data_IF_418933985195
#
_entry.id   IF_418933985195
#
_cell.length_a   1.000
_cell.length_b   1.000
_cell.length_c   1.000
_cell.angle_alpha   90.00
_cell.angle_beta   90.00
_cell.angle_gamma   90.00
#
_symmetry.space_group_name_H-M   'P 1'
#
loop_
_entity.id
_entity.type
_entity.pdbx_description
1 polymer ?
#
# COMPACT_ATOMS: atom_id res chain seq x y z
N UNK A 1 -0.19 -8.68 -14.91
CA UNK A 1 -0.96 -9.40 -13.75
C UNK A 1 -2.58 -8.69 -14.60
N UNK A 2 -2.92 -7.77 -15.43
CA UNK A 2 -4.28 -7.28 -15.89
C UNK A 2 -5.03 -8.22 -16.34
N UNK A 3 -3.84 -9.34 -17.27
CA UNK A 3 -4.46 -10.43 -18.55
C UNK A 3 -4.49 -11.77 -17.53
N UNK A 4 -3.99 -12.18 -16.66
CA UNK A 4 -4.09 -13.18 -15.51
C UNK A 4 -5.23 -13.17 -14.65
N UNK A 5 -5.83 -11.97 -14.28
CA UNK A 5 -7.07 -11.09 -13.88
C UNK A 5 -8.15 -11.69 -14.89
N UNK A 6 -7.99 -10.63 -15.96
CA UNK A 6 -8.84 -11.80 -16.86
C UNK A 6 -9.21 -12.64 -17.29
N UNK A 7 -7.91 -13.70 -17.47
CA UNK A 7 -8.13 -14.93 -17.50
C UNK A 7 -9.13 -15.84 -16.34
N UNK A 8 -9.19 -15.20 -15.16
CA UNK A 8 -9.85 -15.28 -14.37
C UNK A 8 -11.83 -14.98 -14.14
N UNK A 9 -11.75 -13.98 -15.05
CA UNK A 9 -13.10 -13.44 -15.29
C UNK A 9 -13.09 -11.96 -14.40
N UNK A 10 -12.35 -11.71 -14.25
CA UNK A 10 -12.04 -10.52 -13.29
C UNK A 10 -11.46 -9.12 -14.50
N UNK A 11 -12.87 -8.27 -14.22
CA UNK A 11 -13.23 -6.83 -15.24
C UNK A 11 -11.83 -5.94 -14.72
N UNK A 12 -10.25 -6.70 -15.24
CA UNK A 12 -9.26 -5.31 -14.50
C UNK A 12 -8.76 -4.70 -15.79
N UNK A 13 -8.71 -2.95 -15.31
CA UNK A 13 -8.21 -2.52 -16.32
C UNK A 13 -6.91 -1.88 -15.80
N UNK A 14 -6.23 -1.83 -16.32
CA UNK A 14 -4.84 -0.87 -16.32
C UNK A 14 -4.99 0.32 -16.42
N UNK A 15 -4.55 1.28 -14.85
CA UNK A 15 -4.65 2.49 -15.10
C UNK A 15 -3.06 3.12 -14.88
N UNK A 16 -2.50 3.37 -15.95
CA UNK A 16 -1.04 4.11 -15.95
C UNK A 16 -0.85 4.98 -14.57
N UNK A 17 -0.26 5.25 -13.78
CA UNK A 17 0.38 6.55 -12.84
C UNK A 17 1.01 6.89 -13.54
N UNK A 18 1.65 7.47 -14.24
CA UNK A 18 1.95 8.56 -15.35
C UNK A 18 0.88 9.22 -15.80
N UNK A 19 -0.06 8.57 -16.30
CA UNK A 19 -1.47 9.62 -16.73
C UNK A 19 -1.91 10.13 -15.84
N UNK A 20 -2.05 10.36 -14.54
CA UNK A 20 -3.08 10.55 -13.58
C UNK A 20 -2.45 11.20 -12.37
N UNK A 21 -1.12 10.88 -12.57
CA UNK A 21 0.01 11.61 -11.40
C UNK A 21 0.85 12.35 -11.65
N UNK A 22 1.15 13.42 -10.96
CA UNK A 22 2.05 14.16 -10.94
C UNK A 22 2.69 14.36 -9.69
N UNK A 23 3.88 14.52 -9.32
CA UNK A 23 4.98 14.59 -8.41
C UNK A 23 5.83 16.10 -8.69
N UNK A 24 6.23 16.43 -7.33
CA UNK A 24 7.44 17.53 -7.15
C UNK A 24 8.26 17.17 -6.14
N UNK A 25 9.46 17.26 -6.65
CA UNK A 25 10.27 16.58 -5.62
C UNK A 25 10.29 15.03 -5.22
N UNK A 26 9.58 13.96 -5.69
CA UNK A 26 9.38 12.62 -5.40
C UNK A 26 8.18 12.47 -4.38
N UNK A 27 7.41 13.69 -4.65
CA UNK A 27 6.41 13.53 -3.57
C UNK A 27 4.83 14.17 -4.72
N UNK A 28 3.87 13.03 -4.98
CA UNK A 28 3.21 13.18 -5.05
C UNK A 28 1.94 14.63 -4.87
N UNK A 29 2.19 15.70 -5.65
CA UNK A 29 1.69 16.56 -5.74
C UNK A 29 -0.07 17.30 -6.35
N UNK A 30 -0.06 16.31 -7.31
CA UNK A 30 -1.80 16.14 -7.99
C UNK A 30 -1.98 14.59 -8.78
N UNK A 31 -3.06 13.95 -7.67
CA UNK A 31 -3.40 12.61 -8.39
C UNK A 31 -5.02 13.23 -8.76
N UNK A 32 -5.07 12.76 -10.19
CA UNK A 32 -6.10 13.00 -10.94
C UNK A 32 -7.10 11.50 -10.29
N UNK A 33 -8.42 11.14 -9.67
CA UNK A 33 -8.64 10.26 -9.46
C UNK A 33 -9.88 9.68 -10.13
N UNK A 34 -10.59 10.57 -11.30
CA UNK A 34 -12.08 10.49 -11.85
C UNK A 34 -11.82 9.64 -12.51
N UNK A 35 -10.77 8.86 -13.84
CA UNK A 35 -10.66 7.99 -14.18
C UNK A 35 -10.86 6.70 -13.31
N UNK A 36 -10.20 6.37 -12.11
CA UNK A 36 -10.25 5.05 -11.46
C UNK A 36 -11.73 5.06 -10.67
N UNK A 37 -12.49 6.13 -10.29
CA UNK A 37 -13.74 6.01 -9.75
C UNK A 37 -14.70 5.98 -11.00
N UNK A 38 -14.87 6.44 -12.01
CA UNK A 38 -15.80 6.39 -13.16
C UNK A 38 -15.36 4.81 -13.52
N UNK A 39 -14.47 4.08 -13.10
CA UNK A 39 -13.83 2.52 -13.83
C UNK A 39 -14.65 1.61 -12.49
N UNK A 40 -15.11 2.05 -11.53
CA UNK A 40 -15.47 1.41 -10.02
C UNK A 40 -16.72 1.59 -9.99
N UNK A 41 -17.47 2.86 -10.68
CA UNK A 41 -19.02 3.27 -10.93
C UNK A 41 -19.28 1.96 -12.41
N UNK A 42 -18.04 1.83 -12.77
CA UNK A 42 -18.59 0.80 -13.86
C UNK A 42 -18.99 -0.43 -14.22
N UNK A 43 -18.17 -0.78 -12.54
CA UNK A 43 -17.99 -2.33 -12.49
C UNK A 43 -16.86 -2.82 -12.88
N UNK A 44 -15.64 -1.92 -13.12
CA UNK A 44 -14.27 -2.68 -12.89
C UNK A 44 -13.76 -2.72 -12.06
N UNK A 45 -12.41 -3.72 -12.11
CA UNK A 45 -11.41 -3.24 -11.36
C UNK A 45 -10.17 -2.26 -11.64
N UNK A 46 -9.82 -1.29 -11.43
CA UNK A 46 -8.55 -0.53 -11.70
C UNK A 46 -7.32 -1.06 -10.86
N UNK A 47 -6.29 -1.59 -11.79
CA UNK A 47 -5.19 -2.28 -11.81
C UNK A 47 -4.08 -0.42 -11.84
N UNK A 48 -3.35 -0.58 -10.55
CA UNK A 48 -2.40 0.36 -10.66
C UNK A 48 -1.08 -0.30 -10.28
N UNK A 49 0.06 0.25 -10.35
CA UNK A 49 1.49 -0.35 -10.35
C UNK A 49 2.32 1.17 -9.54
N UNK A 50 3.45 0.84 -9.51
CA UNK A 50 4.86 1.95 -8.80
C UNK A 50 5.14 2.28 -10.44
N UNK A 51 5.30 3.46 -11.09
CA UNK A 51 5.80 4.04 -12.05
C UNK A 51 6.88 5.17 -11.88
N UNK A 52 7.09 5.69 -12.90
CA UNK A 52 7.54 6.56 -13.54
C UNK A 52 6.66 8.08 -13.84
N UNK A 53 6.94 9.21 -12.85
CA UNK A 53 5.74 10.17 -13.12
C UNK A 53 6.45 11.68 -13.43
N UNK A 54 5.49 12.52 -14.07
CA UNK A 54 6.13 13.79 -14.34
C UNK A 54 6.89 14.10 -12.92
N UNK A 55 7.64 14.88 -12.91
CA UNK A 55 7.95 15.54 -11.64
C UNK A 55 8.47 17.11 -11.54
N UNK A 56 8.05 18.10 -11.07
CA UNK A 56 8.14 19.66 -11.68
C UNK A 56 9.63 20.26 -11.15
N UNK A 57 10.49 19.15 -10.25
CA UNK A 57 11.77 19.46 -10.22
C UNK A 57 12.67 18.28 -10.67
N UNK A 58 12.55 17.24 -11.45
CA UNK A 58 13.21 16.40 -11.59
C UNK A 58 13.02 16.11 -12.74
N UNK A 59 12.35 16.28 -14.03
CA UNK A 59 11.75 15.77 -15.15
C UNK A 59 10.28 15.03 -14.94
N UNK A 60 11.36 13.65 -13.78
CA UNK A 60 10.27 12.75 -13.98
C UNK A 60 10.99 11.91 -12.40
N UNK A 61 10.39 11.45 -11.55
CA UNK A 61 10.63 10.61 -10.32
C UNK A 61 9.51 9.78 -10.41
N UNK A 62 10.43 8.52 -9.50
CA UNK A 62 9.64 7.36 -9.01
C UNK A 62 8.58 7.44 -8.35
N UNK A 63 6.96 6.98 -8.48
CA UNK A 63 6.29 7.28 -7.49
C UNK A 63 5.73 5.30 -7.30
N UNK A 64 6.21 5.20 -5.75
CA UNK A 64 5.73 4.22 -5.17
C UNK A 64 4.65 3.99 -4.84
N UNK A 65 4.52 2.24 -4.97
CA UNK A 65 2.85 1.90 -4.63
C UNK A 65 2.21 2.45 -3.36
N UNK A 66 3.14 2.62 -2.41
CA UNK A 66 3.27 3.00 -0.75
C UNK A 66 2.11 4.25 -1.01
N UNK A 67 2.93 5.14 -1.94
CA UNK A 67 2.94 6.81 -1.85
C UNK A 67 1.40 6.87 -2.72
N UNK A 68 0.78 5.93 -3.72
CA UNK A 68 -0.44 5.60 -4.33
C UNK A 68 -1.71 5.31 -3.41
N UNK A 69 -1.20 4.35 -2.75
CA UNK A 69 -1.77 3.52 -1.25
C UNK A 69 -2.30 4.96 -0.27
N UNK A 70 -1.07 5.48 -0.05
CA UNK A 70 -1.40 6.79 0.86
C UNK A 70 -2.59 8.03 0.27
N UNK A 71 -2.51 7.96 -1.04
CA UNK A 71 -3.24 8.82 -1.68
C UNK A 71 -4.93 7.86 -1.81
N UNK A 72 -4.80 7.40 -2.19
CA UNK A 72 -5.97 6.34 -2.53
C UNK A 72 -6.79 6.08 -1.17
N UNK A 73 -6.39 5.62 -0.17
CA UNK A 73 -6.67 4.92 0.68
C UNK A 73 -7.34 6.20 1.71
N UNK A 74 -7.27 7.38 1.76
CA UNK A 74 -7.94 8.69 2.21
C UNK A 74 -9.85 8.08 1.89
N UNK A 75 -10.01 7.14 0.97
CA UNK A 75 -11.45 7.40 -0.16
C UNK A 75 -11.36 5.91 0.18
N UNK A 76 -10.61 5.33 1.04
CA UNK A 76 -10.79 3.58 1.64
C UNK A 76 -11.39 3.16 3.07
N UNK A 77 -12.50 2.44 3.27
CA UNK A 77 -12.70 2.14 4.37
C UNK A 77 -11.92 0.99 5.15
N UNK A 78 -10.96 0.47 4.06
CA UNK A 78 -10.02 -0.32 4.58
C UNK A 78 -9.06 -0.84 3.29
N UNK A 79 -7.69 -0.83 3.85
CA UNK A 79 -6.46 -1.11 3.13
C UNK A 79 -6.10 -2.71 3.36
N UNK A 80 -5.61 -3.56 2.89
CA UNK A 80 -4.98 -4.79 2.88
C UNK A 80 -3.77 -4.69 1.68
N UNK A 81 -2.53 -4.85 2.75
CA UNK A 81 -0.94 -4.83 1.82
C UNK A 81 -0.52 -6.58 2.20
N UNK A 82 -0.04 -6.66 1.26
CA UNK A 82 0.07 -8.14 0.84
C UNK A 82 1.87 -8.56 0.66
N UNK A 83 2.92 -9.11 1.73
CA UNK A 83 3.75 -9.04 1.69
C UNK A 83 4.69 -10.27 1.85
N UNK A 84 5.53 -10.80 1.73
CA UNK A 84 6.62 -12.10 1.90
C UNK A 84 6.85 -11.97 3.38
N UNK A 85 6.25 -11.38 4.44
CA UNK A 85 6.09 -11.61 5.89
C UNK A 85 4.82 -11.41 6.41
N UNK A 86 4.58 -12.27 7.72
CA UNK A 86 3.64 -11.93 8.66
C UNK A 86 2.81 -11.43 8.80
N UNK A 87 3.50 -10.14 8.94
CA UNK A 87 3.44 -8.42 9.49
C UNK A 87 4.36 -7.70 9.32
N UNK A 88 4.62 -6.51 10.04
CA UNK A 88 5.70 -5.97 10.52
C UNK A 88 6.53 -6.75 11.55
N UNK A 89 7.34 -7.09 11.37
CA UNK A 89 8.21 -7.74 12.51
C UNK A 89 9.09 -6.83 13.22
N UNK A 90 9.06 -6.83 14.65
CA UNK A 90 9.80 -6.21 15.62
C UNK A 90 10.52 -7.42 16.44
N UNK A 91 11.89 -7.43 16.80
CA UNK A 91 12.74 -8.47 17.37
C UNK A 91 11.95 -10.32 16.96
N UNK A 92 12.19 -10.09 15.83
CA UNK A 92 11.87 -11.69 14.88
C UNK A 92 9.93 -11.75 15.69
N UNK A 93 9.15 -10.80 16.22
CA UNK A 93 7.78 -11.30 16.23
C UNK A 93 7.30 -10.39 15.34
N UNK A 94 5.77 -10.71 14.97
CA UNK A 94 4.93 -9.83 14.14
C UNK A 94 4.23 -9.42 14.96
N UNK A 95 4.20 -7.56 15.04
CA UNK A 95 3.41 -7.08 15.57
C UNK A 95 2.01 -6.40 15.53
N UNK A 96 1.40 -7.15 16.61
CA UNK A 96 -0.27 -7.03 16.24
C UNK A 96 -1.35 -5.51 15.84
N UNK A 97 -0.52 -4.64 16.19
CA UNK A 97 -1.19 -3.70 16.60
C UNK A 97 -0.47 -2.24 16.22
N UNK A 98 -0.30 -1.52 15.41
CA UNK A 98 0.99 0.06 15.23
C UNK A 98 -0.79 0.91 15.20
N UNK A 99 -0.08 1.74 16.37
CA UNK A 99 -0.82 2.91 16.06
C UNK A 99 0.32 4.42 16.13
N UNK A 100 -0.10 5.54 15.68
CA UNK A 100 0.86 6.85 15.90
C UNK A 100 1.05 6.69 17.34
N UNK A 101 0.86 6.03 18.56
CA UNK A 101 1.28 6.66 19.72
C UNK A 101 2.44 5.54 20.06
N UNK A 102 2.35 4.01 19.30
CA UNK A 102 3.33 3.47 19.50
C UNK A 102 4.08 3.44 18.63
N UNK A 103 3.84 3.47 17.05
CA UNK A 103 4.88 3.67 16.28
C UNK A 103 6.50 4.37 16.41
N UNK A 104 6.74 5.05 17.02
CA UNK A 104 7.69 5.94 17.12
C UNK A 104 8.58 4.91 18.53
N UNK A 105 8.09 4.00 19.40
CA UNK A 105 8.77 2.88 19.92
C UNK A 105 8.60 2.01 19.17
N UNK A 106 7.97 1.71 18.09
CA UNK A 106 8.07 0.07 17.20
C UNK A 106 8.65 0.23 16.17
N UNK A 107 9.25 1.63 15.74
CA UNK A 107 9.85 2.24 14.67
C UNK A 107 11.50 2.20 15.22
N UNK A 108 12.05 1.58 16.06
CA UNK A 108 13.49 1.83 16.37
C UNK A 108 13.97 0.78 16.86
N UNK A 109 12.97 -0.90 16.64
CA UNK A 109 13.42 -1.97 16.83
C UNK A 109 12.83 -2.45 15.29
N UNK A 110 12.26 -2.26 14.70
CA UNK A 110 12.08 -2.11 13.08
C UNK A 110 13.67 -2.66 12.52
N UNK A 111 13.86 -3.74 11.82
CA UNK A 111 15.11 -3.97 11.35
C UNK A 111 16.01 -5.02 12.18
N UNK A 112 16.46 -5.20 13.76
CA UNK A 112 16.49 -5.75 14.62
C UNK A 112 16.30 -7.36 14.24
N UNK A 113 16.24 -8.05 12.99
CA UNK A 113 16.01 -9.24 12.36
C UNK A 113 17.07 -9.41 11.21
N UNK A 114 18.19 -9.31 10.99
CA UNK A 114 18.82 -9.89 9.77
C UNK A 114 19.13 -8.97 8.68
N UNK A 115 18.08 -8.35 8.29
CA UNK A 115 17.85 -7.73 7.29
C UNK A 115 18.23 -6.26 7.46
N UNK A 116 19.15 -5.77 8.08
CA UNK A 116 19.72 -4.39 7.74
C UNK A 116 18.35 -3.17 6.95
N UNK A 117 17.64 -2.34 7.41
CA UNK A 117 16.64 -1.69 6.76
C UNK A 117 17.07 -0.33 6.73
N UNK A 118 18.21 -0.37 5.54
CA UNK A 118 19.21 0.59 5.15
C UNK A 118 18.38 1.65 4.04
N UNK A 119 17.26 0.89 3.54
CA UNK A 119 16.10 2.11 2.93
C UNK A 119 14.97 2.77 3.82
N UNK A 120 15.30 3.06 5.04
CA UNK A 120 14.21 2.87 5.58
C UNK A 120 12.57 2.51 5.31
N UNK A 121 13.05 0.88 4.91
CA UNK A 121 11.89 -0.08 4.34
C UNK A 121 10.64 -0.09 5.38
N UNK A 122 10.30 -0.98 5.81
CA UNK A 122 9.07 -1.55 6.76
C UNK A 122 8.71 -0.30 7.56
N UNK A 123 9.77 0.67 8.27
CA UNK A 123 9.82 2.12 8.72
C UNK A 123 8.76 3.13 8.04
N UNK A 124 9.23 3.23 6.90
CA UNK A 124 9.10 4.25 5.91
C UNK A 124 8.06 3.57 5.27
N UNK A 125 6.90 2.63 5.08
CA UNK A 125 6.36 2.05 4.39
C UNK A 125 4.94 2.03 4.96
N UNK A 126 5.56 1.93 6.86
CA UNK A 126 4.19 1.88 7.56
C UNK A 126 3.90 3.85 7.74
N UNK A 127 5.16 3.83 7.82
CA UNK A 127 5.21 5.92 8.11
C UNK A 127 4.04 6.41 6.74
N UNK A 128 4.41 6.22 5.60
CA UNK A 128 3.61 6.57 4.34
C UNK A 128 2.17 6.21 4.17
N UNK A 129 1.65 4.95 4.48
CA UNK A 129 0.54 4.32 4.86
C UNK A 129 -0.41 4.85 5.65
N UNK A 130 0.40 5.61 6.77
CA UNK A 130 -0.87 6.35 7.91
C UNK A 130 -1.12 7.78 7.55
N UNK A 131 -0.20 7.95 6.41
CA UNK A 131 -1.07 9.13 5.60
C UNK A 131 -2.31 9.16 5.41
N UNK A 132 -2.54 7.77 5.18
CA UNK A 132 -4.39 7.40 4.02
C UNK A 132 -4.98 7.72 4.84
N UNK A 133 -4.97 7.77 6.62
CA UNK A 133 -6.29 7.66 7.58
C UNK A 133 -6.93 6.29 7.31
N UNK A 134 -6.19 5.48 6.83
CA UNK A 134 -7.20 4.19 6.45
C UNK A 134 -7.04 3.20 7.76
N UNK A 135 -8.08 2.06 7.96
CA UNK A 135 -7.15 1.37 8.84
C UNK A 135 -6.50 0.32 7.51
N UNK A 136 -5.56 0.06 7.89
CA UNK A 136 -4.40 -0.46 6.97
C UNK A 136 -4.10 -2.07 7.97
N UNK A 137 -3.65 -3.05 7.11
CA UNK A 137 -3.58 -4.70 7.26
C UNK A 137 -2.46 -4.52 6.37
N UNK A 138 -1.40 -5.62 7.12
CA UNK A 138 -0.03 -6.06 6.40
C UNK A 138 0.07 -7.87 6.41
N UNK A 139 -0.25 -8.33 5.30
CA UNK A 139 -0.15 -9.88 5.78
C UNK A 139 0.73 -10.85 5.17
N UNK A 140 0.53 -11.80 4.78
CA UNK A 140 1.41 -12.54 4.06
C UNK A 140 1.38 -13.37 2.65
N UNK A 141 1.69 -13.03 1.54
CA UNK A 141 1.10 -13.71 0.21
C UNK A 141 1.16 -15.55 0.57
N UNK A 142 1.67 -15.87 0.85
CA UNK A 142 1.91 -17.45 1.00
C UNK A 142 0.80 -17.86 1.91
N UNK A 143 -0.27 -17.29 2.45
CA UNK A 143 -1.13 -17.20 2.92
C UNK A 143 -2.86 -16.74 2.27
N UNK A 144 -2.84 -16.69 1.01
CA UNK A 144 -4.07 -15.74 0.67
C UNK A 144 -5.46 -16.10 0.64
N UNK A 145 -5.78 -17.15 1.81
CA UNK A 145 -6.98 -17.08 2.70
C UNK A 145 -6.89 -16.18 4.20
N UNK A 146 -5.73 -15.39 4.54
CA UNK A 146 -5.70 -14.25 5.33
C UNK A 146 -5.91 -13.06 4.83
N UNK A 147 -5.29 -12.67 3.28
CA UNK A 147 -5.65 -11.72 2.16
C UNK A 147 -7.39 -11.61 2.37
N UNK A 148 -7.95 -12.79 2.12
CA UNK A 148 -9.31 -13.01 1.82
C UNK A 148 -10.12 -12.55 2.87
N UNK A 149 -9.57 -13.47 3.83
CA UNK A 149 -10.63 -12.86 5.54
C UNK A 149 -10.23 -11.38 5.35
N UNK A 150 -9.42 -10.74 5.61
CA UNK A 150 -9.08 -9.38 5.60
C UNK A 150 -10.41 -8.13 4.61
N UNK A 151 -9.97 -8.55 3.42
CA UNK A 151 -11.21 -8.11 2.68
C UNK A 151 -12.22 -8.11 3.02
N UNK A 152 -12.82 -9.50 3.24
CA UNK A 152 -13.94 -9.89 3.78
C UNK A 152 -14.44 -8.93 5.18
N UNK A 153 -13.93 -8.79 5.63
CA UNK A 153 -13.99 -7.26 7.05
C UNK A 153 -13.42 -8.27 8.45
N UNK A 154 -13.11 -10.00 7.82
CA UNK A 154 -12.69 -11.31 8.93
C UNK A 154 -11.44 -10.73 9.37
N UNK A 155 -11.40 -11.72 11.01
CA UNK A 155 -9.40 -11.83 11.38
C UNK A 155 -8.77 -12.41 10.77
N UNK A 156 -7.69 -12.23 10.55
CA UNK A 156 -6.39 -12.92 10.04
C UNK A 156 -5.12 -12.61 10.83
N UNK A 157 -3.96 -13.52 10.75
CA UNK A 157 -3.20 -13.12 11.04
C UNK A 157 -2.23 -12.30 10.11
N UNK A 158 -2.14 -10.77 10.87
CA UNK A 158 -2.08 -9.99 10.06
C UNK A 158 -1.48 -8.87 11.68
N UNK A 159 -0.39 -8.03 10.91
CA UNK A 159 -0.19 -6.63 11.71
C UNK A 159 -1.50 -4.99 11.07
N UNK A 160 -2.60 -4.94 12.45
CA UNK A 160 -3.25 -3.59 11.77
C UNK A 160 -2.63 -2.54 11.86
N UNK A 161 -2.85 -1.59 11.32
CA UNK A 161 -1.89 -0.26 11.76
C UNK A 161 -3.58 0.84 11.39
N UNK A 162 -3.88 1.22 12.44
CA UNK A 162 -4.88 2.54 13.14
C UNK A 162 -3.99 3.74 12.78
N UNK A 163 -4.47 5.02 12.13
CA UNK A 163 -3.48 6.26 12.05
C UNK A 163 -4.13 7.15 13.20
#
# INVERSE_FOLDING_TARGET
MVGALADRGVPAISVPPISIIESTNRRISSFNKKEIFDLLEAGYLPVLYGDMVPDRKLCYSVCSGDQIIAHLGKKAERVVMVSNVDGVMACGKVVPLITRRNFSKISKHLGCSSAADVTGGMAGKVREIMKSGATTYITNASHPERMVALLLGKKAACTKIVP
#
